data_IF_940985384498
#
_entry.id   IF_940985384498
#
_cell.length_a   1.000
_cell.length_b   1.000
_cell.length_c   1.000
_cell.angle_alpha   90.00
_cell.angle_beta   90.00
_cell.angle_gamma   90.00
#
_symmetry.space_group_name_H-M   'P 1'
#
loop_
_entity.id
_entity.type
_entity.pdbx_description
1 polymer ?
#
# COMPACT_ATOMS: atom_id res chain seq x y z
N UNK A 1 13.78 -26.37 0.78
CA UNK A 1 14.09 -24.89 0.39
C UNK A 1 13.72 -24.20 1.58
N UNK A 2 13.98 -23.18 1.68
CA UNK A 2 13.53 -22.60 2.83
C UNK A 2 12.06 -21.65 1.83
N UNK A 3 10.84 -21.36 3.02
CA UNK A 3 9.83 -20.93 2.12
C UNK A 3 10.46 -19.32 1.54
N UNK A 4 10.15 -18.87 0.66
CA UNK A 4 10.12 -17.04 0.02
C UNK A 4 8.88 -16.29 -0.47
N UNK A 5 9.09 -15.50 -0.02
CA UNK A 5 7.72 -14.26 -0.01
C UNK A 5 8.15 -13.92 -1.02
N UNK A 6 7.64 -13.22 -2.12
CA UNK A 6 7.44 -12.52 -3.44
C UNK A 6 6.40 -11.99 -3.25
N UNK A 7 6.30 -10.02 -3.24
CA UNK A 7 5.73 -9.23 -3.54
C UNK A 7 6.05 -8.23 -4.73
N UNK A 8 4.95 -8.38 -5.44
CA UNK A 8 5.41 -7.61 -6.92
C UNK A 8 3.86 -7.04 -7.36
N UNK A 9 4.54 -5.83 -7.63
CA UNK A 9 6.00 -5.05 -7.61
C UNK A 9 6.39 -4.95 -6.54
N UNK A 10 7.47 -4.65 -6.30
CA UNK A 10 8.26 -4.04 -4.90
C UNK A 10 8.04 -2.74 -4.60
N UNK A 11 8.02 -1.85 -6.17
CA UNK A 11 7.48 -0.58 -6.03
C UNK A 11 6.22 -0.18 -6.87
N UNK A 12 5.51 0.23 -6.14
CA UNK A 12 3.69 0.55 -7.00
C UNK A 12 3.49 1.86 -6.68
N UNK A 13 2.27 2.12 -7.75
CA UNK A 13 1.74 3.45 -7.04
C UNK A 13 0.63 2.43 -5.83
N UNK A 14 -0.23 3.24 -5.24
CA UNK A 14 -1.27 2.85 -4.29
C UNK A 14 -2.50 2.20 -4.59
N UNK A 15 -3.00 2.93 -5.96
CA UNK A 15 -3.71 2.04 -6.82
C UNK A 15 -3.57 0.88 -7.75
N UNK A 16 -2.41 0.76 -8.13
CA UNK A 16 -1.73 -0.78 -8.56
C UNK A 16 -1.89 -1.91 -8.02
N UNK A 17 -2.40 -2.45 -8.90
CA UNK A 17 -2.56 -3.99 -7.93
C UNK A 17 -1.27 -5.09 -7.52
N UNK A 18 -1.58 -5.50 -6.28
CA UNK A 18 0.00 -6.23 -5.76
C UNK A 18 -0.39 -7.81 -6.19
N UNK A 19 0.51 -8.48 -5.70
CA UNK A 19 0.72 -10.26 -5.73
C UNK A 19 1.75 -10.29 -4.50
N UNK A 20 0.84 -10.73 -3.52
CA UNK A 20 1.70 -12.03 -2.90
C UNK A 20 1.80 -13.05 -2.65
N UNK A 21 2.83 -13.54 -3.14
CA UNK A 21 3.23 -14.97 -3.51
C UNK A 21 3.80 -15.57 -2.32
N UNK A 22 3.65 -16.68 -1.53
CA UNK A 22 5.03 -17.80 -0.85
C UNK A 22 5.23 -18.83 -1.39
N UNK A 23 6.10 -19.51 -1.55
CA UNK A 23 6.36 -20.72 -2.24
C UNK A 23 7.70 -21.54 -1.19
N UNK A 24 7.64 -22.63 -1.98
CA UNK A 24 8.56 -23.74 -1.16
C UNK A 24 8.16 -24.11 0.63
N UNK A 25 7.03 -23.81 0.90
CA UNK A 25 6.57 -23.81 2.08
C UNK A 25 6.12 -25.35 2.05
N UNK A 26 5.62 -26.07 3.17
CA UNK A 26 5.46 -27.64 3.40
C UNK A 26 4.01 -27.67 2.77
N UNK A 27 3.80 -28.33 1.87
CA UNK A 27 2.03 -28.74 1.71
C UNK A 27 1.02 -29.06 3.17
N UNK A 28 0.01 -28.36 3.70
CA UNK A 28 -0.95 -27.70 4.36
C UNK A 28 -0.28 -27.96 5.72
N UNK A 29 0.50 -26.66 5.58
CA UNK A 29 1.73 -26.17 6.76
C UNK A 29 0.15 -24.74 7.25
N UNK A 30 0.44 -24.82 8.26
CA UNK A 30 -0.57 -22.86 8.58
C UNK A 30 1.32 -22.13 8.47
N UNK A 31 1.01 -20.70 8.02
CA UNK A 31 1.84 -20.07 8.38
C UNK A 31 1.27 -18.71 8.38
N UNK A 32 1.31 -18.15 8.86
CA UNK A 32 1.53 -16.24 9.89
C UNK A 32 2.15 -15.87 8.84
N UNK A 33 1.29 -14.46 8.76
CA UNK A 33 1.72 -13.02 7.37
C UNK A 33 0.84 -12.13 8.46
N UNK A 34 2.44 -11.14 8.32
CA UNK A 34 2.17 -9.65 9.13
C UNK A 34 2.60 -8.88 8.08
N UNK A 35 1.80 -7.62 7.78
CA UNK A 35 1.90 -6.69 7.35
C UNK A 35 2.18 -5.11 8.18
N UNK A 36 3.07 -4.45 8.07
CA UNK A 36 3.14 -3.30 9.07
C UNK A 36 3.66 -1.90 8.19
N UNK A 37 3.24 -1.12 8.35
CA UNK A 37 4.25 0.70 8.26
C UNK A 37 3.87 1.55 9.38
N UNK A 38 4.28 2.57 8.64
CA UNK A 38 4.05 3.29 10.17
C UNK A 38 4.15 4.34 9.58
N UNK A 39 2.89 5.47 10.11
CA UNK A 39 2.01 6.73 9.84
C UNK A 39 3.21 7.42 10.02
N UNK A 40 2.55 9.05 9.59
CA UNK A 40 3.32 10.21 9.95
C UNK A 40 3.67 10.50 11.25
N UNK A 41 3.03 10.30 12.06
CA UNK A 41 3.32 10.28 13.46
C UNK A 41 4.45 9.25 14.05
N UNK A 42 4.74 8.29 13.36
CA UNK A 42 5.91 7.10 13.42
C UNK A 42 4.98 6.11 14.52
N UNK A 43 3.35 6.14 14.37
CA UNK A 43 2.71 5.05 14.70
C UNK A 43 2.54 3.44 14.16
N UNK A 44 2.63 2.48 14.67
CA UNK A 44 3.21 1.32 13.59
C UNK A 44 1.11 1.31 13.54
N UNK A 45 0.99 0.90 12.32
CA UNK A 45 -0.04 -0.10 11.94
C UNK A 45 0.21 -1.75 11.42
N UNK A 46 -0.37 -2.48 11.48
CA UNK A 46 -0.26 -3.57 11.09
C UNK A 46 -1.55 -4.53 10.96
N UNK A 47 -1.67 -5.32 9.92
CA UNK A 47 -2.77 -6.49 9.64
C UNK A 47 -2.04 -7.79 9.83
N UNK A 48 -2.41 -8.92 9.90
CA UNK A 48 -2.17 -10.76 10.63
C UNK A 48 -3.23 -11.36 9.27
N UNK A 49 -2.72 -12.56 9.13
CA UNK A 49 -3.46 -13.35 8.46
C UNK A 49 -3.16 -14.47 8.83
N UNK A 50 -3.66 -15.42 8.42
CA UNK A 50 -3.43 -16.98 8.79
C UNK A 50 -3.62 -17.37 7.35
N UNK A 51 -2.92 -18.49 6.95
CA UNK A 51 -2.54 -19.35 5.47
C UNK A 51 -2.64 -20.96 6.19
N UNK A 52 -3.73 -21.69 5.19
CA UNK A 52 -2.64 -22.95 5.07
C UNK A 52 -2.09 -23.04 3.74
N UNK A 53 -1.04 -23.68 3.47
CA UNK A 53 -0.19 -23.74 2.52
C UNK A 53 -0.93 -25.20 1.48
N UNK A 54 -1.07 -24.66 0.23
CA UNK A 54 -2.14 -25.79 -1.02
C UNK A 54 -0.77 -27.00 -0.94
N UNK A 55 -1.39 -27.93 -1.84
CA UNK A 55 -0.89 -29.14 -1.81
C UNK A 55 0.89 -29.37 -3.16
N UNK A 56 0.67 -27.36 -3.66
CA UNK A 56 2.20 -27.51 -3.91
C UNK A 56 3.09 -26.61 -3.62
N UNK A 57 2.64 -26.14 -2.14
CA UNK A 57 3.72 -25.40 -1.63
C UNK A 57 3.76 -24.02 -1.67
N UNK A 58 1.93 -23.65 -2.00
CA UNK A 58 2.14 -22.47 -2.36
C UNK A 58 1.08 -21.41 -1.94
N UNK A 59 1.02 -20.46 -1.26
CA UNK A 59 0.00 -19.35 -0.67
C UNK A 59 0.16 -17.97 -1.85
N UNK A 60 -0.68 -17.97 -2.57
CA UNK A 60 -1.43 -16.87 -3.48
C UNK A 60 -2.28 -15.88 -2.92
N UNK A 61 -2.36 -15.20 -2.56
CA UNK A 61 -3.57 -14.02 -2.08
C UNK A 61 -4.04 -14.15 -2.99
N UNK A 62 -4.40 -13.66 -4.36
CA UNK A 62 -4.93 -13.75 -5.54
C UNK A 62 -6.17 -14.60 -5.71
N UNK A 63 -5.87 -15.83 -4.90
CA UNK A 63 -6.37 -17.32 -5.14
C UNK A 63 -7.20 -17.63 -3.86
N UNK A 64 -6.64 -17.24 -2.44
CA UNK A 64 -6.57 -17.99 -1.75
C UNK A 64 -7.22 -16.81 -0.14
N UNK A 65 -8.34 -16.92 0.21
CA UNK A 65 -8.71 -16.35 1.65
C UNK A 65 -7.82 -17.08 2.41
N UNK A 66 -7.86 -16.37 3.66
CA UNK A 66 -6.96 -16.00 5.13
C UNK A 66 -8.18 -17.03 5.25
N UNK A 67 -7.50 -17.47 6.60
CA UNK A 67 -8.38 -18.53 7.20
C UNK A 67 -8.94 -18.04 8.50
N UNK A 68 -9.91 -18.10 8.95
CA UNK A 68 -10.71 -17.14 10.33
C UNK A 68 -10.17 -16.94 11.49
N UNK A 69 -10.34 -15.47 11.70
CA UNK A 69 -9.42 -14.82 13.02
C UNK A 69 -8.20 -13.65 12.56
N UNK A 70 -8.18 -13.69 10.74
CA UNK A 70 -7.53 -13.16 9.99
C UNK A 70 -7.68 -11.79 10.10
N UNK A 71 -7.62 -10.41 9.99
CA UNK A 71 -7.75 -8.83 9.79
C UNK A 71 -8.44 -8.98 8.52
N UNK A 72 -8.95 -9.63 7.70
CA UNK A 72 -9.93 -9.58 6.69
C UNK A 72 -10.38 -10.79 6.03
N UNK A 73 -11.38 -10.99 5.35
CA UNK A 73 -12.06 -12.38 5.04
C UNK A 73 -12.00 -12.37 3.68
N UNK A 74 -12.35 -13.61 2.91
CA UNK A 74 -12.47 -13.21 1.49
C UNK A 74 -11.08 -13.43 0.15
N UNK A 75 -11.18 -13.57 -0.71
CA UNK A 75 -9.98 -13.42 -1.60
C UNK A 75 -9.81 -12.14 -1.79
N UNK A 76 -8.97 -11.33 -1.51
CA UNK A 76 -8.49 -10.33 -1.80
C UNK A 76 -6.58 -9.87 -1.40
N UNK A 77 -6.03 -9.60 -2.54
CA UNK A 77 -4.73 -9.51 -1.96
C UNK A 77 -3.97 -8.56 -2.04
N UNK A 78 -5.18 -6.93 -1.44
CA UNK A 78 -4.60 -5.82 -0.86
C UNK A 78 -5.81 -5.96 0.56
N UNK A 79 -6.02 -7.14 1.08
CA UNK A 79 -6.13 -7.22 2.37
C UNK A 79 -5.32 -7.28 3.51
N UNK A 80 -4.39 -7.37 3.63
CA UNK A 80 -3.40 -6.83 3.90
C UNK A 80 -2.61 -5.36 4.36
N UNK A 81 -3.48 -4.65 3.08
CA UNK A 81 -3.14 -3.28 3.48
C UNK A 81 -4.21 -2.45 4.09
N UNK A 82 -5.36 -2.49 3.27
CA UNK A 82 -6.97 -2.07 3.81
C UNK A 82 -7.09 -2.07 5.08
N UNK A 83 -7.00 -3.11 5.52
CA UNK A 83 -7.20 -4.21 6.91
C UNK A 83 -6.12 -3.74 8.26
N UNK A 84 -5.44 -2.87 8.00
CA UNK A 84 -4.38 -3.10 9.04
C UNK A 84 -5.10 -1.64 10.31
N UNK A 85 -4.97 -2.03 11.29
CA UNK A 85 -5.31 -1.46 12.51
C UNK A 85 -4.09 -0.90 13.17
N UNK A 86 -4.06 0.39 14.17
CA UNK A 86 -3.24 0.60 15.06
C UNK A 86 -3.49 -0.12 16.57
N UNK A 87 -2.62 0.13 17.43
CA UNK A 87 -2.39 -0.22 18.49
C UNK A 87 -3.39 0.43 19.51
N UNK A 88 -3.49 1.28 19.28
CA UNK A 88 -4.01 2.30 20.36
C UNK A 88 -5.83 2.55 19.09
N UNK A 89 -6.86 1.69 19.32
CA UNK A 89 -7.98 1.85 18.85
C UNK A 89 -8.32 3.09 18.16
N UNK A 90 -8.08 4.45 19.06
CA UNK A 90 -8.75 6.12 18.70
C UNK A 90 -7.74 6.68 17.98
N UNK A 91 -6.76 5.70 16.92
CA UNK A 91 -5.50 6.45 16.55
C UNK A 91 -6.07 6.45 15.04
N UNK A 92 -6.46 7.51 14.25
CA UNK A 92 -6.38 8.16 13.02
C UNK A 92 -5.09 8.33 12.13
N UNK A 93 -4.84 6.94 11.02
CA UNK A 93 -3.53 7.27 10.20
C UNK A 93 -3.67 8.73 10.00
N UNK A 94 -2.08 9.34 10.51
CA UNK A 94 -1.57 10.63 10.51
C UNK A 94 -0.59 10.32 8.68
N UNK A 95 -1.41 11.37 7.74
CA UNK A 95 -0.48 11.16 6.51
C UNK A 95 0.85 12.08 6.50
N UNK A 96 1.31 10.62 6.04
CA UNK A 96 3.25 11.32 5.42
C UNK A 96 3.50 12.34 4.84
N UNK A 97 4.63 13.22 4.93
CA UNK A 97 5.17 14.19 3.82
C UNK A 97 5.34 13.92 2.62
N UNK A 98 5.56 12.13 3.43
CA UNK A 98 6.89 11.27 1.62
C UNK A 98 5.65 10.88 0.95
N UNK A 99 6.21 10.94 -0.22
CA UNK A 99 5.33 10.83 -1.08
C UNK A 99 5.30 9.03 -1.61
N UNK A 100 5.50 8.34 -0.58
CA UNK A 100 5.75 7.09 -0.54
C UNK A 100 5.62 6.10 0.96
N UNK A 101 4.93 5.13 1.47
CA UNK A 101 4.90 4.12 2.20
C UNK A 101 6.14 3.24 1.60
N UNK A 102 6.48 2.43 3.06
CA UNK A 102 6.95 1.46 2.93
C UNK A 102 6.81 0.73 3.91
N UNK A 103 6.37 -0.66 3.28
CA UNK A 103 6.21 -1.60 4.18
C UNK A 103 6.52 -3.09 4.02
N UNK A 104 6.84 -3.64 5.50
CA UNK A 104 7.48 -4.31 5.74
C UNK A 104 6.53 -6.29 6.11
N UNK A 105 6.81 -7.06 5.39
CA UNK A 105 6.15 -7.92 5.66
C UNK A 105 6.81 -9.32 6.13
N UNK A 106 6.47 -9.80 7.14
CA UNK A 106 6.93 -11.07 7.61
C UNK A 106 5.91 -12.11 7.75
N UNK A 107 6.66 -13.18 7.12
CA UNK A 107 6.25 -14.53 7.57
C UNK A 107 6.63 -15.73 8.84
N UNK A 108 5.83 -16.15 9.92
CA UNK A 108 5.68 -16.85 10.53
C UNK A 108 5.48 -18.01 10.48
N UNK A 109 6.17 -19.21 10.88
CA UNK A 109 5.48 -20.88 11.48
C UNK A 109 6.39 -21.60 12.90
N UNK A 110 4.90 -21.95 13.24
CA UNK A 110 4.65 -21.95 14.91
C UNK A 110 5.15 -20.55 15.94
N UNK A 111 5.12 -19.28 14.86
CA UNK A 111 5.53 -18.31 15.97
C UNK A 111 7.11 -17.84 15.29
N UNK A 112 7.86 -18.60 14.65
CA UNK A 112 9.01 -18.59 14.48
C UNK A 112 9.41 -17.30 13.20
N UNK A 113 9.69 -16.45 13.04
CA UNK A 113 10.17 -16.04 11.70
C UNK A 113 10.69 -16.35 10.59
N UNK A 114 10.46 -16.64 9.61
CA UNK A 114 10.84 -17.51 8.43
C UNK A 114 11.45 -16.78 7.38
N UNK A 115 11.03 -15.77 6.98
CA UNK A 115 11.02 -14.90 5.79
C UNK A 115 10.56 -13.42 6.24
N UNK A 116 11.51 -12.45 5.60
CA UNK A 116 10.26 -11.13 5.89
C UNK A 116 10.93 -10.73 4.17
N UNK A 117 10.36 -9.15 3.75
CA UNK A 117 10.42 -8.49 2.76
C UNK A 117 10.14 -7.21 3.10
N UNK A 118 10.07 -5.85 2.60
CA UNK A 118 9.70 -4.99 2.32
C UNK A 118 8.88 -4.21 0.92
N UNK A 119 8.66 -3.45 0.81
CA UNK A 119 7.76 -3.13 -0.44
C UNK A 119 7.53 -1.63 -0.54
N UNK A 120 7.37 -1.07 -1.54
CA UNK A 120 6.90 0.85 -1.36
C UNK A 120 5.95 0.87 -2.18
N UNK A 121 4.85 1.40 -1.57
CA UNK A 121 3.50 2.34 -2.22
C UNK A 121 3.84 3.61 -2.30
N UNK A 122 3.75 4.37 -3.57
CA UNK A 122 3.59 5.90 -3.95
C UNK A 122 2.57 6.20 -4.46
N UNK A 123 2.62 7.81 -3.99
CA UNK A 123 1.41 8.42 -4.63
C UNK A 123 1.62 9.21 -5.97
N UNK A 124 2.56 8.72 -6.48
CA UNK A 124 2.74 9.66 -7.99
C UNK A 124 4.18 10.37 -7.56
N UNK A 125 5.08 10.01 -7.26
CA UNK A 125 6.18 10.49 -6.94
C UNK A 125 7.17 10.68 -8.13
N UNK A 126 6.69 10.07 -9.45
CA UNK A 126 7.32 10.67 -10.53
C UNK A 126 6.78 11.77 -11.60
N UNK A 127 5.71 12.44 -10.83
CA UNK A 127 4.94 14.22 -11.44
C UNK A 127 5.88 14.99 -11.05
N UNK A 128 5.62 16.30 -12.12
CA UNK A 128 6.06 17.77 -11.93
C UNK A 128 4.94 18.28 -10.70
N UNK A 129 5.54 18.65 -9.84
CA UNK A 129 4.46 19.59 -9.02
C UNK A 129 5.10 21.02 -8.66
N UNK A 130 3.88 21.99 -9.39
CA UNK A 130 4.45 23.12 -9.30
C UNK A 130 3.54 24.08 -8.33
N UNK A 131 3.76 24.81 -7.34
CA UNK A 131 2.70 25.61 -6.52
C UNK A 131 2.79 26.55 -7.37
N UNK A 132 1.38 27.25 -7.03
CA UNK A 132 0.75 28.49 -8.38
C UNK A 132 0.34 29.55 -6.95
N UNK A 133 0.79 30.68 -7.05
CA UNK A 133 0.63 31.90 -6.28
C UNK A 133 0.43 33.43 -7.58
N UNK A 134 -0.97 33.09 -7.88
CA UNK A 134 -1.66 34.25 -8.62
C UNK A 134 -2.67 35.13 -8.00
N UNK A 135 -2.67 36.20 -6.94
CA UNK A 135 -3.24 37.02 -6.78
C UNK A 135 -3.96 36.27 -5.43
N UNK A 136 -5.55 36.15 -5.90
CA UNK A 136 -5.99 35.73 -4.46
C UNK A 136 -6.33 33.94 -4.68
N UNK A 137 -5.46 33.20 -6.18
CA UNK A 137 -5.42 32.00 -6.29
C UNK A 137 -4.18 31.21 -5.86
N UNK A 138 -4.63 29.98 -4.89
CA UNK A 138 -3.00 29.81 -4.01
C UNK A 138 -3.52 27.96 -4.47
N UNK A 139 -2.35 27.55 -4.81
CA UNK A 139 -2.56 26.00 -5.16
C UNK A 139 -1.51 25.11 -5.31
N UNK A 140 -1.86 23.84 -6.25
CA UNK A 140 -0.23 23.31 -6.93
C UNK A 140 -0.87 22.85 -8.06
N UNK A 141 -0.06 22.64 -9.05
CA UNK A 141 -0.10 22.11 -10.08
C UNK A 141 0.52 20.25 -10.31
N UNK A 142 -0.46 19.30 -10.51
CA UNK A 142 0.46 18.24 -10.65
C UNK A 142 0.44 17.46 -12.33
N UNK A 143 0.93 17.34 -13.16
CA UNK A 143 1.39 16.87 -13.97
C UNK A 143 2.64 15.95 -14.32
N UNK A 144 2.26 15.37 -15.42
CA UNK A 144 3.41 14.44 -16.03
C UNK A 144 4.33 15.37 -16.31
N UNK A 145 5.74 14.14 -16.10
CA UNK A 145 7.31 15.16 -16.73
C UNK A 145 7.45 15.02 -18.08
N UNK A 146 6.10 15.86 -18.81
CA UNK A 146 6.82 16.02 -20.48
C UNK A 146 5.43 17.40 -20.64
N UNK A 147 5.65 17.60 -21.94
CA UNK A 147 5.10 18.68 -22.45
C UNK A 147 3.91 18.30 -22.90
N UNK A 148 3.58 17.32 -22.64
CA UNK A 148 2.25 16.67 -24.06
C UNK A 148 1.13 17.54 -23.70
N UNK A 149 0.21 18.25 -24.32
CA UNK A 149 -1.23 18.03 -23.88
C UNK A 149 -2.19 17.33 -23.23
N UNK A 150 -2.45 18.00 -22.16
CA UNK A 150 -3.27 16.45 -21.64
C UNK A 150 -4.45 17.62 -21.06
N UNK A 151 -5.61 16.42 -20.95
CA UNK A 151 -6.93 16.65 -20.09
C UNK A 151 -6.66 17.57 -18.58
N UNK A 152 -6.93 18.56 -18.47
CA UNK A 152 -7.27 19.02 -17.79
C UNK A 152 -8.28 18.73 -16.17
N UNK A 153 -7.72 18.64 -14.71
CA UNK A 153 -8.97 18.34 -13.77
C UNK A 153 -8.32 19.12 -12.50
N UNK A 154 -9.59 19.93 -11.86
CA UNK A 154 -9.44 20.80 -10.90
C UNK A 154 -10.03 19.86 -9.45
N UNK A 155 -9.20 20.44 -8.73
CA UNK A 155 -9.42 19.46 -7.16
C UNK A 155 -9.83 20.56 -6.78
N UNK A 156 -10.78 20.49 -5.69
CA UNK A 156 -11.14 21.66 -4.83
C UNK A 156 -11.27 20.82 -3.42
N UNK A 157 -10.66 21.37 -2.83
CA UNK A 157 -10.81 21.09 -1.21
C UNK A 157 -11.93 21.51 -0.08
N UNK A 158 -12.47 20.71 0.76
CA UNK A 158 -13.14 21.25 1.79
C UNK A 158 -12.95 22.54 2.33
N UNK A 159 -13.47 22.86 3.60
CA UNK A 159 -13.91 24.09 4.36
C UNK A 159 -12.39 24.04 5.51
N UNK A 160 -12.02 22.82 5.58
CA UNK A 160 -10.24 22.83 6.06
C UNK A 160 -9.10 23.42 5.46
N UNK A 161 -9.30 23.26 3.97
CA UNK A 161 -8.69 24.25 3.19
C UNK A 161 -7.18 22.87 3.45
N UNK A 162 -8.07 21.56 3.30
CA UNK A 162 -6.76 20.58 2.58
C UNK A 162 -6.08 21.00 1.65
N UNK A 163 -4.80 20.91 1.39
CA UNK A 163 -4.49 20.52 -0.24
C UNK A 163 -4.48 18.77 -0.69
N UNK A 164 -4.98 18.88 -1.69
CA UNK A 164 -5.40 17.54 -2.11
C UNK A 164 -4.22 16.40 -2.97
N UNK A 165 -3.29 17.01 -2.16
CA UNK A 165 -1.49 16.81 -2.68
C UNK A 165 -1.79 14.86 -3.38
N UNK A 166 -1.81 14.30 -2.47
CA UNK A 166 -2.10 12.51 -3.46
C UNK A 166 -2.99 12.05 -4.22
N UNK A 167 -4.23 13.04 -4.02
CA UNK A 167 -4.86 12.79 -5.52
C UNK A 167 -4.91 13.64 -6.53
N UNK A 168 -4.14 14.60 -6.21
CA UNK A 168 -3.49 14.96 -7.47
C UNK A 168 -2.32 14.70 -8.35
N UNK A 169 -1.41 14.01 -7.49
CA UNK A 169 -0.23 13.14 -8.09
C UNK A 169 -0.73 12.05 -9.03
N UNK A 170 -1.90 11.61 -7.68
CA UNK A 170 -2.56 10.09 -8.65
C UNK A 170 -2.84 10.24 -9.61
N UNK A 171 -3.76 11.55 -10.22
CA UNK A 171 -4.42 11.66 -11.24
C UNK A 171 -3.36 12.02 -12.53
N UNK A 172 -2.14 12.48 -12.00
CA UNK A 172 -1.17 13.31 -12.88
C UNK A 172 -0.13 11.75 -13.58
N UNK A 173 -0.17 11.23 -12.62
CA UNK A 173 0.21 9.74 -13.10
C UNK A 173 -0.12 8.86 -13.54
N UNK A 174 -1.76 9.22 -14.02
CA UNK A 174 -2.45 8.68 -14.99
C UNK A 174 -2.81 9.59 -15.87
N UNK A 175 -1.59 10.31 -15.92
CA UNK A 175 -1.75 11.47 -17.31
C UNK A 175 -2.89 13.09 -17.80
N UNK A 176 -3.25 13.15 -16.81
CA UNK A 176 -4.06 14.51 -16.30
C UNK A 176 -3.29 15.41 -15.87
N UNK A 177 -3.20 16.87 -16.50
CA UNK A 177 -2.82 18.00 -15.42
C UNK A 177 -3.64 18.37 -14.25
N UNK A 178 -3.75 18.80 -13.26
CA UNK A 178 -4.31 18.64 -12.10
C UNK A 178 -4.18 19.62 -11.11
#
# INVERSE_FOLDING_TARGET
MPPRLEIQPQRSRVDEDLAFVITGADPGAILDIEVSVQDGALREWCSHATFRVDSEGIIDLRRQAPLPGSSWSGVDPLGPLWSMTPKDPSAFFTRTRAWALTYHAVIRHDGKQITETTFTRHFGDEVCREEVHQGPIVGTIHRPDDDQPRPGVILLAGSDGANLEAAGSLLAGHGYTV
#
